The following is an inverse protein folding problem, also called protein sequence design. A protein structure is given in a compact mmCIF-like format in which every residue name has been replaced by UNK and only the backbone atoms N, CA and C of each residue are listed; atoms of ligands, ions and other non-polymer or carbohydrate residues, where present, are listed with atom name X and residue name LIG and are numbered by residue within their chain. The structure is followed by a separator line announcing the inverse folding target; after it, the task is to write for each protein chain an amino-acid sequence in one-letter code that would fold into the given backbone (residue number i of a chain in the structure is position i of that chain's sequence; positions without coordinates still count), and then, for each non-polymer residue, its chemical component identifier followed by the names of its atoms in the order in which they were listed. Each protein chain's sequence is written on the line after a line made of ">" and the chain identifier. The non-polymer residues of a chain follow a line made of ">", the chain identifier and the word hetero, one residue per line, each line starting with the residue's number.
data_IF_036063126847
#
_entry.id   IF_036063126847
#
_cell.length_a   1.000
_cell.length_b   1.000
_cell.length_c   1.000
_cell.angle_alpha   90.00
_cell.angle_beta   90.00
_cell.angle_gamma   90.00
#
_symmetry.space_group_name_H-M   'P 1'
#
loop_
_entity.id
_entity.type
_entity.pdbx_description
1 polymer ?
#
# COMPACT_ATOMS: atom_id res chain seq x y z
N UNK A 1 3.96 25.76 -9.32
CA UNK A 1 3.19 24.86 -8.75
C UNK A 1 2.29 25.14 -9.51
N UNK A 2 0.61 24.71 -9.53
CA UNK A 2 -0.74 25.37 -9.90
C UNK A 2 -0.84 26.66 -9.50
N UNK A 3 -0.71 26.78 -8.21
CA UNK A 3 -1.07 28.05 -7.49
C UNK A 3 -0.79 28.90 -7.68
N UNK A 4 1.00 29.22 -8.58
CA UNK A 4 2.02 30.30 -9.25
C UNK A 4 1.65 30.18 -10.70
N UNK A 5 1.14 28.99 -11.19
CA UNK A 5 0.67 29.29 -12.46
C UNK A 5 -1.03 29.76 -12.42
N UNK A 6 -1.60 29.40 -11.81
CA UNK A 6 -2.95 30.56 -11.15
C UNK A 6 -2.82 32.16 -11.25
N UNK A 7 -1.69 32.40 -10.56
CA UNK A 7 -0.86 33.96 -10.12
C UNK A 7 -0.49 35.00 -11.38
N UNK A 8 0.54 33.74 -12.00
CA UNK A 8 0.86 33.84 -13.44
C UNK A 8 -0.34 34.84 -14.44
N UNK A 9 -1.59 33.58 -14.45
CA UNK A 9 -2.42 34.08 -15.59
C UNK A 9 -3.51 35.01 -14.71
N UNK A 10 -3.91 35.03 -14.04
CA UNK A 10 -4.95 35.97 -12.96
C UNK A 10 -4.40 37.03 -12.89
N UNK A 11 -2.96 37.30 -12.42
CA UNK A 11 -2.44 38.48 -11.82
C UNK A 11 -2.65 38.61 -10.62
N UNK A 12 -3.46 37.70 -9.92
CA UNK A 12 -3.79 38.14 -8.28
C UNK A 12 -3.59 36.48 -7.43
N UNK A 13 -3.95 36.94 -6.65
CA UNK A 13 -4.11 35.68 -5.42
C UNK A 13 -5.39 34.79 -5.49
N UNK A 14 -5.41 33.62 -5.52
CA UNK A 14 -6.17 32.35 -5.37
C UNK A 14 -7.42 32.77 -4.30
N UNK A 15 -8.69 32.96 -4.68
CA UNK A 15 -9.63 33.07 -3.38
C UNK A 15 -9.90 31.31 -3.10
N UNK A 16 -10.52 31.81 -1.87
CA UNK A 16 -10.54 30.38 -1.37
C UNK A 16 -11.66 29.23 -2.32
N UNK A 17 -11.99 29.42 -3.55
CA UNK A 17 -13.34 28.76 -4.06
C UNK A 17 -11.98 28.24 -5.30
N UNK A 18 -10.81 29.49 -5.52
CA UNK A 18 -10.02 29.12 -6.53
C UNK A 18 -8.78 27.93 -6.40
N UNK A 19 -8.54 28.29 -4.65
CA UNK A 19 -7.78 27.45 -3.99
C UNK A 19 -8.38 25.91 -4.06
N UNK A 20 -9.15 25.98 -3.33
CA UNK A 20 -10.26 24.62 -3.85
C UNK A 20 -10.26 23.74 -4.84
N UNK A 21 -9.86 24.34 -6.23
CA UNK A 21 -10.47 23.41 -7.36
C UNK A 21 -8.80 23.39 -7.60
N UNK A 22 -7.96 24.16 -7.58
CA UNK A 22 -6.28 23.85 -7.63
C UNK A 22 -5.99 22.52 -6.68
N UNK A 23 -6.60 22.65 -5.70
CA UNK A 23 -6.24 21.38 -4.75
C UNK A 23 -6.18 20.40 -4.96
N UNK A 24 -8.00 19.81 -5.99
CA UNK A 24 -8.57 18.99 -6.38
C UNK A 24 -8.20 18.73 -7.34
N UNK A 25 -7.81 19.54 -8.68
CA UNK A 25 -6.90 19.77 -9.66
C UNK A 25 -5.76 18.92 -9.61
N UNK A 26 -4.71 19.26 -8.46
CA UNK A 26 -3.29 19.05 -7.82
C UNK A 26 -3.47 17.41 -7.16
N UNK A 27 -4.43 17.29 -6.81
CA UNK A 27 -4.75 15.77 -6.04
C UNK A 27 -4.93 14.82 -7.26
N UNK A 28 -5.44 15.63 -8.12
CA UNK A 28 -6.51 14.19 -9.56
C UNK A 28 -4.54 14.12 -10.25
N UNK A 29 -4.10 15.38 -10.26
CA UNK A 29 -3.03 14.82 -11.45
C UNK A 29 -1.87 13.93 -10.49
N UNK A 30 -1.64 14.41 -9.46
CA UNK A 30 -1.03 13.12 -8.46
C UNK A 30 -0.99 12.15 -8.22
N UNK A 31 -2.61 11.99 -8.35
CA UNK A 31 -3.06 10.38 -8.21
C UNK A 31 -2.93 9.99 -9.94
N UNK A 32 -3.37 10.41 -10.64
CA UNK A 32 -2.70 9.75 -12.52
C UNK A 32 -1.47 9.36 -12.04
N UNK A 33 -0.59 10.29 -12.05
CA UNK A 33 0.64 10.08 -12.02
C UNK A 33 1.40 9.18 -11.20
N UNK A 34 0.91 9.20 -9.87
CA UNK A 34 0.85 7.83 -9.04
C UNK A 34 0.48 6.77 -9.73
N UNK A 35 -0.76 6.22 -10.20
CA UNK A 35 -1.11 5.01 -10.69
C UNK A 35 -0.51 4.58 -12.20
N UNK A 36 0.04 5.41 -12.86
CA UNK A 36 1.22 5.45 -13.82
C UNK A 36 2.62 4.77 -13.29
N UNK A 37 2.93 5.83 -12.31
CA UNK A 37 4.20 4.96 -11.63
C UNK A 37 4.30 3.53 -11.07
N UNK A 38 2.96 3.34 -10.50
CA UNK A 38 2.66 2.18 -10.37
C UNK A 38 2.52 0.74 -11.55
N UNK A 39 1.92 1.21 -12.57
CA UNK A 39 1.89 0.64 -13.76
C UNK A 39 3.40 0.07 -14.57
N UNK A 40 4.07 1.00 -14.61
CA UNK A 40 5.43 1.20 -14.48
C UNK A 40 6.32 0.19 -13.48
N UNK A 41 6.30 0.29 -12.20
CA UNK A 41 6.49 -0.88 -11.47
C UNK A 41 6.88 -1.84 -11.59
N UNK A 42 5.18 -2.43 -11.32
CA UNK A 42 4.62 -3.61 -11.98
C UNK A 42 4.97 -4.33 -12.89
N UNK A 43 5.38 -3.39 -14.19
CA UNK A 43 5.68 -4.01 -15.88
C UNK A 43 6.93 -4.05 -15.63
N UNK A 44 7.58 -2.92 -15.10
CA UNK A 44 9.11 -3.19 -14.91
C UNK A 44 9.94 -4.11 -14.31
N UNK A 45 9.32 -4.52 -13.06
CA UNK A 45 9.97 -6.15 -12.38
C UNK A 45 9.11 -7.24 -12.92
N UNK A 46 8.47 -7.39 -13.74
CA UNK A 46 7.70 -8.65 -14.86
C UNK A 46 8.59 -8.68 -16.04
N UNK A 47 9.05 -7.60 -16.64
CA UNK A 47 9.16 -7.71 -18.22
C UNK A 47 11.41 -7.13 -17.93
N UNK A 48 11.60 -6.33 -16.87
CA UNK A 48 13.22 -6.63 -17.35
C UNK A 48 14.11 -7.29 -16.62
N UNK A 49 14.74 -8.13 -16.98
CA UNK A 49 15.73 -8.88 -16.92
C UNK A 49 17.14 -8.39 -16.13
N UNK A 50 17.26 -8.66 -15.15
CA UNK A 50 18.52 -8.54 -14.17
C UNK A 50 19.78 -8.80 -14.43
N UNK A 51 19.86 -9.79 -15.40
CA UNK A 51 21.04 -10.80 -15.63
C UNK A 51 20.89 -11.49 -17.32
N UNK A 52 21.80 -11.82 -17.52
CA UNK A 52 22.07 -12.22 -19.06
C UNK A 52 21.55 -13.40 -18.35
N UNK A 53 20.55 -14.11 -19.29
CA UNK A 53 19.79 -15.41 -19.18
C UNK A 53 18.35 -15.19 -18.60
N UNK A 54 18.20 -14.40 -19.01
CA UNK A 54 16.35 -14.17 -18.58
C UNK A 54 15.69 -14.28 -16.95
N UNK A 55 16.79 -13.95 -16.30
CA UNK A 55 16.37 -14.01 -14.91
C UNK A 55 15.31 -12.60 -14.30
N UNK A 56 14.34 -12.76 -13.75
CA UNK A 56 13.52 -11.76 -13.50
C UNK A 56 13.88 -11.22 -12.38
N UNK A 57 13.25 -10.04 -11.78
CA UNK A 57 13.98 -9.79 -10.65
C UNK A 57 13.38 -10.24 -9.47
N UNK A 58 13.72 -10.97 -8.66
CA UNK A 58 12.87 -11.65 -7.49
C UNK A 58 12.87 -10.33 -5.78
N UNK A 59 11.74 -9.78 -6.36
CA UNK A 59 11.16 -8.72 -5.60
C UNK A 59 10.02 -8.72 -4.75
N UNK A 60 9.81 -7.88 -3.63
CA UNK A 60 8.94 -8.05 -2.52
C UNK A 60 8.48 -6.57 -2.20
N UNK A 61 7.05 -6.37 -1.95
CA UNK A 61 6.94 -4.97 -0.74
C UNK A 61 5.84 -5.88 0.12
N UNK A 62 6.30 -4.78 1.04
CA UNK A 62 5.28 -4.36 2.18
C UNK A 62 4.54 -3.63 2.52
N UNK A 63 3.03 -3.19 3.06
CA UNK A 63 2.48 -2.43 3.07
C UNK A 63 1.23 -2.57 3.28
N UNK A 64 0.18 -1.51 4.12
CA UNK A 64 -1.22 -1.63 4.49
C UNK A 64 -0.97 -0.96 6.06
N UNK A 65 -0.17 -0.41 6.90
CA UNK A 65 -0.28 0.09 7.86
C UNK A 65 0.33 1.93 7.50
N UNK A 66 0.79 2.69 6.69
CA UNK A 66 0.88 3.40 6.49
C UNK A 66 -0.81 4.14 6.74
N UNK A 67 -1.15 5.22 7.50
CA UNK A 67 -1.88 6.25 7.67
C UNK A 67 -2.04 7.15 6.73
N UNK A 68 -1.24 7.95 6.34
CA UNK A 68 -1.09 9.08 5.95
C UNK A 68 -1.60 9.23 4.27
N UNK A 69 -2.28 10.06 3.70
CA UNK A 69 -3.09 10.55 2.60
C UNK A 69 -1.85 9.75 1.45
N UNK A 70 -0.78 10.35 1.47
CA UNK A 70 -0.11 10.11 0.57
C UNK A 70 0.28 8.43 0.38
N UNK A 71 0.73 7.66 1.39
CA UNK A 71 0.59 6.24 1.22
C UNK A 71 -0.54 5.19 1.19
N UNK A 72 -1.56 5.78 1.58
CA UNK A 72 -2.40 5.77 1.02
C UNK A 72 -3.53 5.73 -0.54
N UNK A 73 -2.86 6.66 -1.19
CA UNK A 73 -2.82 6.65 -2.16
C UNK A 73 -1.95 5.58 -3.04
N UNK A 74 -0.89 5.75 -2.86
CA UNK A 74 0.19 4.56 -3.12
C UNK A 74 -0.41 3.35 -3.10
N UNK A 75 -0.66 2.82 -1.99
CA UNK A 75 -1.43 1.79 -1.94
C UNK A 75 -2.48 1.68 -2.71
N UNK A 76 -3.43 2.11 -2.96
CA UNK A 76 -4.57 2.13 -3.39
C UNK A 76 -4.04 1.63 -5.08
N UNK A 77 -3.52 2.84 -5.32
CA UNK A 77 -3.33 2.96 -7.02
C UNK A 77 -2.47 1.28 -7.00
N UNK A 78 -1.76 0.92 -6.33
CA UNK A 78 -0.88 -0.15 -6.92
C UNK A 78 -1.63 -1.30 -6.50
N UNK A 79 -2.76 -1.63 -5.59
CA UNK A 79 -3.56 -2.55 -5.91
C UNK A 79 -4.57 -2.18 -7.24
N UNK A 80 -5.10 -1.09 -7.74
CA UNK A 80 -5.54 -0.94 -8.64
C UNK A 80 -4.99 -1.44 -10.01
N UNK A 81 -3.58 -1.00 -10.14
CA UNK A 81 -2.66 -1.24 -11.20
C UNK A 81 -2.45 -3.10 -10.77
N UNK A 82 -2.55 -4.06 -10.28
CA UNK A 82 -2.02 -5.18 -9.72
C UNK A 82 -3.56 -5.95 -10.76
N UNK A 83 -4.66 -5.36 -10.13
CA UNK A 83 -6.07 -5.97 -10.83
C UNK A 83 -6.09 -5.54 -11.97
N UNK A 84 -5.42 -4.12 -12.53
CA UNK A 84 -5.34 -3.80 -14.02
C UNK A 84 -4.72 -5.22 -15.13
N UNK A 85 -3.56 -5.66 -14.21
CA UNK A 85 -2.52 -6.38 -14.81
C UNK A 85 -1.39 -5.86 -16.03
N UNK A 86 -0.88 -6.79 -16.26
CA UNK A 86 0.06 -6.49 -17.85
C UNK A 86 -0.23 -6.40 -18.80
N UNK A 87 0.05 -5.21 -19.98
CA UNK A 87 -0.22 -5.14 -21.04
C UNK A 87 -1.95 -5.57 -21.41
N UNK A 88 -2.12 -5.01 -23.08
CA UNK A 88 -3.74 -4.98 -22.89
C UNK A 88 -4.61 -6.10 -22.62
N UNK A 89 -4.20 -7.29 -22.28
CA UNK A 89 -4.94 -8.88 -21.79
C UNK A 89 -5.03 -8.74 -20.24
N UNK A 90 -4.38 -7.77 -19.69
CA UNK A 90 -4.43 -7.88 -17.97
C UNK A 90 -3.60 -9.05 -17.66
N UNK A 91 -2.92 -9.43 -17.87
CA UNK A 91 -2.13 -10.50 -17.72
C UNK A 91 -1.85 -10.48 -16.01
N UNK A 92 -2.31 -11.67 -14.80
CA UNK A 92 -1.59 -11.56 -13.83
C UNK A 92 0.05 -11.15 -13.57
N UNK A 93 0.52 -9.83 -12.98
CA UNK A 93 2.07 -9.86 -12.87
C UNK A 93 2.25 -10.67 -11.57
N UNK A 94 3.59 -11.57 -11.85
CA UNK A 94 4.39 -12.50 -10.81
C UNK A 94 5.08 -11.80 -9.72
N UNK A 95 5.60 -10.25 -9.95
CA UNK A 95 6.40 -9.49 -9.43
C UNK A 95 5.61 -7.99 -8.99
N UNK A 96 6.10 -7.26 -7.58
CA UNK A 96 6.81 -7.83 -6.69
C UNK A 96 5.72 -8.60 -6.01
N UNK A 97 6.63 -9.76 -5.12
CA UNK A 97 5.46 -10.92 -3.88
C UNK A 97 4.55 -9.41 -3.35
N UNK A 98 3.40 -9.57 -3.12
CA UNK A 98 2.84 -7.84 -2.56
C UNK A 98 2.46 -8.38 -1.16
N UNK A 99 2.79 -8.13 0.15
CA UNK A 99 2.27 -8.16 1.24
C UNK A 99 1.78 -7.37 1.95
N UNK A 100 0.23 -7.33 2.18
CA UNK A 100 -0.34 -6.52 2.90
C UNK A 100 -0.56 -7.04 4.07
N UNK A 101 -0.10 -6.00 5.50
CA UNK A 101 0.12 -6.07 7.10
C UNK A 101 -1.40 -5.70 7.03
N UNK A 102 -2.02 -6.68 8.22
CA UNK A 102 -3.19 -7.06 8.89
C UNK A 102 -2.53 -5.84 10.25
N UNK A 103 -3.30 -4.93 10.97
CA UNK A 103 -3.20 -4.55 12.02
C UNK A 103 -4.29 -4.31 12.60
N UNK A 104 -4.68 -4.56 13.77
CA UNK A 104 -6.06 -4.29 14.79
C UNK A 104 -5.99 -2.74 14.70
N UNK A 105 -7.11 -2.04 14.64
CA UNK A 105 -7.42 -0.54 14.46
C UNK A 105 -7.12 0.01 13.84
N UNK A 106 -6.05 -0.62 12.52
CA UNK A 106 -5.47 0.71 11.40
C UNK A 106 -6.09 0.12 10.24
N UNK A 107 -5.83 -1.52 9.43
CA UNK A 107 -6.01 -1.36 8.55
C UNK A 107 -7.03 -2.86 8.48
N UNK A 108 -7.55 -3.29 10.00
CA UNK A 108 -8.31 -4.53 10.05
C UNK A 108 -9.09 -4.02 11.66
N UNK A 109 -10.60 -4.09 11.90
CA UNK A 109 -11.54 -4.12 12.89
C UNK A 109 -12.65 -4.89 12.75
N UNK A 110 -12.59 -5.75 14.34
CA UNK A 110 -13.89 -6.42 13.86
C UNK A 110 -15.60 -5.88 13.63
N UNK A 111 -15.42 -4.86 14.40
CA UNK A 111 -16.51 -3.74 14.15
C UNK A 111 -16.75 -3.28 12.83
N UNK A 112 -15.87 -2.88 12.00
CA UNK A 112 -16.74 -2.26 11.00
C UNK A 112 -16.09 -3.44 9.49
N UNK A 113 -15.64 -4.65 10.14
CA UNK A 113 -16.06 -6.32 9.49
C UNK A 113 -17.44 -6.60 9.62
N UNK A 114 -17.66 -6.58 10.64
CA UNK A 114 -19.70 -6.97 10.93
C UNK A 114 -20.21 -5.78 10.11
N UNK A 115 -19.96 -4.38 10.32
CA UNK A 115 -20.55 -3.51 9.15
C UNK A 115 -20.45 -3.90 7.84
N UNK A 116 -18.99 -3.65 7.41
CA UNK A 116 -19.16 -4.27 6.19
C UNK A 116 -20.13 -5.29 5.77
N UNK A 117 -19.66 -6.17 6.25
CA UNK A 117 -20.61 -7.42 6.09
C UNK A 117 -22.06 -7.54 6.12
N UNK A 118 -22.52 -6.32 6.37
CA UNK A 118 -24.20 -6.05 6.51
C UNK A 118 -24.72 -5.26 4.85
N UNK A 119 -23.57 -4.52 4.16
CA UNK A 119 -23.55 -3.95 2.85
C UNK A 119 -22.40 -4.00 2.67
N UNK A 120 -21.80 -5.49 2.34
CA UNK A 120 -20.50 -5.53 1.39
C UNK A 120 -20.57 -4.46 0.04
N UNK A 121 -21.24 -4.40 -1.03
CA UNK A 121 -21.28 -3.70 -1.95
C UNK A 121 -21.07 -1.94 -1.98
N UNK A 122 -21.77 -1.28 -1.00
CA UNK A 122 -21.76 -0.13 -0.30
C UNK A 122 -19.93 0.23 0.23
N UNK A 123 -19.92 -1.13 1.00
CA UNK A 123 -18.21 -1.04 1.71
C UNK A 123 -16.79 -1.13 0.65
N UNK A 124 -17.42 -1.94 -0.37
CA UNK A 124 -16.33 -2.04 -1.87
C UNK A 124 -16.29 -0.93 -2.78
N UNK A 125 -17.22 0.30 -2.39
CA UNK A 125 -17.73 1.05 -3.52
C UNK A 125 -16.75 2.46 -2.82
N UNK A 126 -16.86 2.35 -1.24
CA UNK A 126 -16.46 3.05 -0.60
C UNK A 126 -17.47 4.17 -0.25
N UNK A 127 -18.57 4.22 -0.12
CA UNK A 127 -19.86 4.35 0.66
C UNK A 127 -19.93 4.28 1.74
N UNK A 128 -19.34 3.50 2.65
CA UNK A 128 -19.08 3.44 4.23
C UNK A 128 -18.01 4.10 4.74
N UNK A 129 -17.98 4.42 5.63
CA UNK A 129 -17.03 5.25 6.63
C UNK A 129 -16.49 3.87 7.68
N UNK A 130 -15.51 3.83 8.00
CA UNK A 130 -14.81 2.60 9.32
C UNK A 130 -13.77 3.73 10.01
N UNK A 131 -13.71 2.94 11.43
CA UNK A 131 -13.30 3.70 12.42
C UNK A 131 -11.69 2.82 12.21
N UNK A 132 -11.23 1.44 11.59
CA UNK A 132 -10.01 1.56 11.22
C UNK A 132 -9.40 2.06 9.58
N UNK A 133 -8.71 3.25 10.06
CA UNK A 133 -8.43 3.97 8.82
C UNK A 133 -8.22 3.57 7.72
N UNK A 134 -7.54 2.49 7.64
CA UNK A 134 -7.02 1.55 6.00
C UNK A 134 -8.08 0.47 5.91
N UNK A 135 -8.97 0.42 6.69
CA UNK A 135 -10.16 -0.75 6.90
C UNK A 135 -10.75 -0.62 5.08
N UNK A 136 -10.38 0.17 4.36
CA UNK A 136 -11.19 0.40 3.10
C UNK A 136 -10.00 -0.15 1.78
N UNK A 137 -8.64 0.03 2.00
CA UNK A 137 -7.77 -0.14 1.96
C UNK A 137 -7.58 -2.20 1.76
N UNK A 138 -8.02 -2.72 3.26
CA UNK A 138 -7.80 -3.78 3.24
C UNK A 138 -8.90 -4.69 2.22
N UNK A 139 -10.23 -3.50 2.62
CA UNK A 139 -11.15 -4.85 1.37
C UNK A 139 -10.98 -4.59 0.15
N UNK A 140 -10.32 -3.85 -0.38
CA UNK A 140 -9.63 -3.71 -1.70
C UNK A 140 -8.81 -4.49 -1.94
N UNK A 141 -7.45 -4.81 -1.16
CA UNK A 141 -6.47 -5.81 -1.00
C UNK A 141 -7.40 -7.25 -1.11
N UNK A 142 -8.22 -7.28 -0.14
CA UNK A 142 -9.41 -8.97 -0.48
C UNK A 142 -9.60 -9.15 -1.91
N UNK A 143 -9.97 -7.93 -2.37
CA UNK A 143 -10.75 -7.89 -3.50
C UNK A 143 -9.53 -8.53 -4.60
N UNK A 144 -8.50 -7.72 -4.55
CA UNK A 144 -7.11 -7.81 -5.77
C UNK A 144 -6.75 -8.98 -5.68
N UNK A 145 -6.59 -9.88 -4.18
CA UNK A 145 -5.81 -11.26 -3.94
C UNK A 145 -6.82 -12.22 -4.72
N UNK A 146 -8.32 -12.01 -4.59
CA UNK A 146 -9.84 -12.90 -5.28
C UNK A 146 -9.26 -12.76 -6.87
N UNK A 147 -9.13 -11.59 -7.25
CA UNK A 147 -8.55 -11.44 -8.94
C UNK A 147 -7.38 -12.18 -9.73
N UNK A 148 -6.16 -11.79 -8.55
CA UNK A 148 -4.64 -11.44 -9.17
C UNK A 148 -3.83 -12.18 -7.92
N UNK A 149 -4.26 -13.08 -7.15
CA UNK A 149 -3.43 -13.79 -6.13
C UNK A 149 -2.78 -13.34 -5.21
N UNK A 150 -2.90 -11.75 -5.63
CA UNK A 150 -1.60 -10.53 -4.24
C UNK A 150 -2.95 -10.02 -4.32
N UNK A 151 -2.49 -9.33 -2.92
CA UNK A 151 -1.32 -9.16 -2.36
C UNK A 151 -1.32 -10.97 -1.34
N UNK A 152 -0.45 -10.91 -0.76
CA UNK A 152 -0.65 -12.27 0.51
C UNK A 152 -0.96 -11.48 1.89
N UNK A 153 -1.29 -11.78 2.77
CA UNK A 153 -1.32 -11.10 4.06
C UNK A 153 -0.74 -11.93 5.05
N UNK A 154 -0.22 -10.35 6.36
CA UNK A 154 0.53 -10.98 7.54
C UNK A 154 -0.27 -10.14 8.60
N UNK A 155 -0.76 -10.89 9.21
CA UNK A 155 -1.28 -10.47 10.70
C UNK A 155 -0.42 -10.09 11.44
N UNK A 156 0.14 -9.06 11.94
CA UNK A 156 1.04 -8.50 12.87
C UNK A 156 0.41 -8.17 14.61
N UNK A 157 -0.62 -9.01 14.75
CA UNK A 157 -1.23 -8.80 16.02
C UNK A 157 -1.26 -10.63 17.00
N UNK A 158 -0.64 -11.38 15.94
CA UNK A 158 -0.81 -12.91 15.99
C UNK A 158 0.47 -13.08 16.86
N UNK A 159 0.76 -13.77 18.17
CA UNK A 159 1.12 -13.79 19.21
C UNK A 159 3.27 -13.81 18.89
N UNK A 160 3.42 -14.55 17.49
CA UNK A 160 4.68 -14.45 17.29
C UNK A 160 5.11 -13.62 16.15
N UNK A 161 3.97 -12.58 16.19
CA UNK A 161 4.64 -11.50 15.26
C UNK A 161 4.06 -9.70 16.21
N UNK A 162 3.62 -9.53 16.78
CA UNK A 162 3.25 -9.17 17.42
C UNK A 162 4.24 -8.10 18.09
N UNK A 163 4.31 -6.98 17.94
CA UNK A 163 5.80 -6.21 19.18
C UNK A 163 4.82 -5.40 20.25
N UNK A 164 4.80 -5.40 20.93
CA UNK A 164 4.43 -4.36 22.59
C UNK A 164 4.95 -3.04 22.32
N UNK A 165 5.93 -2.72 21.48
CA UNK A 165 6.51 -1.27 21.95
C UNK A 165 5.68 -0.83 20.45
N UNK A 166 4.88 -1.48 20.28
CA UNK A 166 4.24 -0.65 18.68
C UNK A 166 2.80 0.40 19.21
N UNK A 167 3.12 1.69 18.81
CA UNK A 167 1.64 2.21 19.01
C UNK A 167 1.75 2.90 18.09
N UNK A 168 0.24 3.10 17.66
CA UNK A 168 -0.30 4.31 16.60
C UNK A 168 -0.12 5.53 16.68
N UNK A 169 0.20 6.03 17.40
CA UNK A 169 0.42 7.69 18.07
C UNK A 169 2.37 7.34 17.34
N UNK A 170 2.92 6.61 17.69
CA UNK A 170 4.26 7.04 17.10
C UNK A 170 4.23 6.78 15.40
N UNK A 171 5.31 7.96 14.98
CA UNK A 171 5.38 8.11 13.80
C UNK A 171 6.52 7.46 13.06
N UNK A 172 6.97 6.80 13.83
CA UNK A 172 7.94 5.83 13.62
C UNK A 172 8.21 4.62 14.56
N UNK A 173 6.81 3.83 14.26
CA UNK A 173 5.81 2.68 14.83
C UNK A 173 5.95 1.50 13.73
N UNK A 174 6.36 2.29 12.19
CA UNK A 174 6.64 1.04 11.17
C UNK A 174 8.77 0.43 12.20
N UNK A 175 9.17 1.21 12.90
CA UNK A 175 10.64 0.41 12.79
C UNK A 175 10.14 -1.15 14.01
N UNK A 176 8.88 -0.92 14.70
CA UNK A 176 8.44 -2.57 15.90
C UNK A 176 7.35 -3.43 14.87
N UNK A 177 7.51 -3.06 13.88
CA UNK A 177 6.72 -3.94 12.42
C UNK A 177 7.68 -5.16 11.96
N UNK A 178 6.94 -6.10 11.82
CA UNK A 178 7.52 -7.30 11.22
C UNK A 178 7.48 -6.70 9.88
N UNK A 179 8.46 -7.25 9.15
CA UNK A 179 8.11 -7.04 7.57
C UNK A 179 8.86 -8.10 6.59
N UNK A 180 8.38 -9.05 5.18
CA UNK A 180 8.98 -10.23 4.47
C UNK A 180 9.74 -9.94 4.00
N UNK A 181 11.00 -10.20 3.49
CA UNK A 181 11.78 -10.33 2.35
C UNK A 181 11.27 -11.86 1.42
N UNK A 182 10.88 -11.26 -0.45
CA UNK A 182 10.29 -12.21 -0.61
C UNK A 182 8.82 -13.33 0.50
N UNK A 183 8.46 -14.30 0.43
CA UNK A 183 7.17 -14.75 1.10
C UNK A 183 7.46 -15.39 2.16
N UNK A 184 8.71 -15.65 2.98
CA UNK A 184 9.01 -16.65 4.65
C UNK A 184 9.95 -15.89 5.02
N UNK A 185 10.80 -14.50 4.20
CA UNK A 185 12.06 -14.53 4.82
C UNK A 185 11.33 -13.28 5.93
N UNK A 186 11.67 -13.29 7.57
CA UNK A 186 11.01 -12.38 8.32
C UNK A 186 12.27 -11.47 8.49
N UNK A 187 11.82 -9.91 8.40
CA UNK A 187 12.86 -8.77 8.43
C UNK A 187 12.57 -8.08 10.01
N UNK A 188 13.58 -7.56 10.31
CA UNK A 188 13.03 -6.69 11.72
C UNK A 188 14.10 -5.57 11.74
N UNK A 189 13.62 -4.52 12.14
CA UNK A 189 14.50 -3.20 12.14
C UNK A 189 15.52 -3.74 13.47
N UNK A 190 16.96 -3.41 13.44
CA UNK A 190 17.69 -3.37 14.83
C UNK A 190 17.10 -2.35 15.44
N UNK A 191 16.57 -2.34 16.59
CA UNK A 191 15.82 -1.61 17.35
C UNK A 191 17.06 -1.18 18.81
N UNK A 192 18.15 -2.29 18.59
CA UNK A 192 19.06 -2.70 19.75
C UNK A 192 20.71 -1.70 19.92
N UNK A 193 20.84 -1.24 18.90
CA UNK A 193 22.21 -1.06 18.21
C UNK A 193 21.94 -0.45 16.95
N UNK A 194 23.36 -0.63 16.12
CA UNK A 194 24.10 -0.15 14.69
C UNK A 194 22.67 -0.95 14.06
N UNK A 195 22.11 -0.43 12.92
CA UNK A 195 21.23 -0.98 11.59
C UNK A 195 22.42 -1.99 11.13
N UNK A 196 21.62 -3.11 11.22
CA UNK A 196 22.43 -4.49 10.66
C UNK A 196 21.58 -5.41 10.27
N UNK A 197 21.87 -6.11 9.32
CA UNK A 197 21.01 -6.98 8.54
C UNK A 197 21.23 -8.47 9.57
N UNK A 198 21.30 -8.36 10.74
CA UNK A 198 21.27 -9.53 11.35
C UNK A 198 19.65 -10.11 12.31
N UNK A 199 18.85 -8.61 11.84
CA UNK A 199 16.91 -9.14 12.23
C UNK A 199 16.36 -9.81 11.27
N UNK A 200 17.05 -11.02 10.57
CA UNK A 200 16.46 -11.89 9.32
C UNK A 200 16.24 -13.08 9.71
N UNK A 201 15.10 -13.52 9.73
CA UNK A 201 15.00 -15.11 10.34
C UNK A 201 14.02 -15.53 9.04
N UNK A 202 14.14 -17.18 8.87
CA UNK A 202 13.10 -17.45 8.36
C UNK A 202 12.73 -18.25 9.78
N UNK A 203 11.77 -19.09 9.85
CA UNK A 203 10.60 -19.21 10.99
C UNK A 203 10.43 -20.46 10.54
N UNK A 204 10.37 -21.36 8.91
CA UNK A 204 10.03 -22.01 8.61
C UNK A 204 10.69 -23.12 8.06
N UNK A 205 11.03 -24.01 8.09
CA UNK A 205 11.91 -25.38 7.28
C UNK A 205 10.86 -25.62 6.10
N UNK A 206 11.45 -25.99 5.24
CA UNK A 206 10.93 -26.48 4.17
C UNK A 206 12.06 -26.99 3.52
#
# INVERSE_FOLDING_TARGET
>A
TLTEFYIEVEGKEPGTEALKKIEEKAYAMTRKDTHQAMEGFIHNLNTMHSRGGNQVVFSSINYGTDTSPEGRMVIEELLKATIEGLGTRGEVPVFPIQIFKVKDGVSYSEEDYKKAMENFEAALEGKMEFQAPNFDLFLKACRTTAKALFPNFMFLDTPYNKNEKWDIKDPKRYRYELATMGCRTRVYENIAGEKSSLGRGNLSFT
#
